data_IF_225104368829
#
_entry.id   IF_225104368829
#
_cell.length_a   1.000
_cell.length_b   1.000
_cell.length_c   1.000
_cell.angle_alpha   90.00
_cell.angle_beta   90.00
_cell.angle_gamma   90.00
#
_symmetry.space_group_name_H-M   'P 1'
#
loop_
_entity.id
_entity.type
_entity.pdbx_description
1 polymer ?
#
# COMPACT_ATOMS: atom_id res chain seq x y z
N UNK A 1 -0.17 5.34 26.78
CA UNK A 1 0.52 6.25 25.48
C UNK A 1 0.33 7.43 26.12
N UNK A 2 1.51 7.92 26.32
CA UNK A 2 1.83 9.96 27.12
C UNK A 2 1.92 10.95 26.13
N UNK A 3 2.76 10.22 24.80
CA UNK A 3 2.85 10.81 23.93
C UNK A 3 2.37 11.84 22.08
N UNK A 4 2.58 12.62 22.02
CA UNK A 4 2.12 13.23 20.67
C UNK A 4 2.11 12.46 19.66
N UNK A 5 1.05 12.02 19.07
CA UNK A 5 1.55 11.12 17.66
C UNK A 5 1.79 11.95 16.64
N UNK A 6 1.95 12.67 16.60
CA UNK A 6 2.29 13.50 15.26
C UNK A 6 3.90 13.94 15.11
N UNK A 7 4.31 14.14 16.86
CA UNK A 7 5.51 14.72 16.87
C UNK A 7 6.77 14.28 18.19
N UNK A 8 5.83 12.98 18.85
CA UNK A 8 6.33 12.57 19.75
C UNK A 8 6.37 13.41 20.82
N UNK A 9 6.25 14.81 21.43
CA UNK A 9 6.43 14.98 22.40
C UNK A 9 5.75 14.82 23.46
N UNK A 10 5.88 14.34 24.65
CA UNK A 10 5.49 14.23 25.98
C UNK A 10 4.28 15.45 26.38
N UNK A 11 4.62 16.78 25.68
CA UNK A 11 4.03 18.06 25.99
C UNK A 11 2.46 18.44 25.73
N UNK A 12 1.46 17.00 26.46
CA UNK A 12 0.08 17.20 26.49
C UNK A 12 -0.55 17.63 27.02
N UNK A 13 -1.58 18.74 27.02
CA UNK A 13 -2.61 18.93 27.93
C UNK A 13 -4.08 18.57 27.52
N UNK A 14 -4.79 18.27 28.37
CA UNK A 14 -5.92 17.85 28.00
C UNK A 14 -7.21 19.04 27.40
N UNK A 15 -7.48 18.83 26.77
CA UNK A 15 -8.31 19.96 25.50
C UNK A 15 -10.04 19.40 25.40
N UNK A 16 -10.75 19.56 26.07
CA UNK A 16 -12.15 19.28 25.99
C UNK A 16 -12.11 17.84 26.08
N UNK A 17 -13.61 17.12 25.24
CA UNK A 17 -14.27 16.12 24.94
C UNK A 17 -14.71 16.00 23.81
N UNK A 18 -14.97 14.98 22.70
CA UNK A 18 -15.76 14.21 22.00
C UNK A 18 -16.85 13.34 23.23
N UNK A 19 -17.91 13.82 22.14
CA UNK A 19 -19.34 13.24 22.62
C UNK A 19 -19.70 12.04 20.97
N UNK A 20 -19.48 11.00 21.76
CA UNK A 20 -20.31 9.49 20.50
C UNK A 20 -21.01 8.72 21.10
N UNK A 21 -22.49 9.05 20.94
CA UNK A 21 -23.28 8.29 21.48
C UNK A 21 -23.53 8.38 23.09
N UNK A 22 -23.72 8.01 23.93
CA UNK A 22 -23.85 8.39 25.22
C UNK A 22 -21.88 8.11 25.80
N UNK A 23 -21.10 8.17 24.90
CA UNK A 23 -19.31 7.62 25.52
C UNK A 23 -19.12 9.51 25.44
N UNK A 24 -18.64 9.62 26.59
CA UNK A 24 -17.74 10.87 26.73
C UNK A 24 -15.69 10.54 26.35
N UNK A 25 -15.16 11.35 25.72
CA UNK A 25 -13.66 10.89 25.25
C UNK A 25 -13.05 11.87 25.37
N UNK A 26 -12.25 11.81 26.11
CA UNK A 26 -11.10 12.84 26.33
C UNK A 26 -10.56 13.49 25.47
N UNK A 27 -10.54 14.64 25.03
CA UNK A 27 -9.48 15.04 23.59
C UNK A 27 -8.05 15.66 24.35
N UNK A 28 -6.95 15.88 23.48
CA UNK A 28 -5.53 16.20 23.87
C UNK A 28 -5.20 17.16 23.25
N UNK A 29 -4.50 18.36 23.28
CA UNK A 29 -3.78 18.82 22.53
C UNK A 29 -2.07 18.81 22.86
N UNK A 30 -1.46 18.71 21.69
CA UNK A 30 -0.19 18.93 22.11
C UNK A 30 0.48 20.39 22.03
N UNK A 31 0.94 20.41 23.25
CA UNK A 31 1.47 22.10 22.92
C UNK A 31 3.04 22.63 22.16
N UNK A 32 3.79 21.26 21.66
CA UNK A 32 4.88 21.63 20.59
C UNK A 32 3.83 21.67 19.12
N UNK A 33 3.43 20.73 19.08
CA UNK A 33 2.67 20.98 17.37
C UNK A 33 1.50 21.90 17.29
N UNK A 34 0.63 21.64 18.34
CA UNK A 34 -0.96 22.10 18.33
C UNK A 34 -2.14 21.19 17.86
N UNK A 35 -1.29 19.59 18.07
CA UNK A 35 -2.20 18.85 17.01
C UNK A 35 -3.26 18.54 18.35
N UNK A 36 -4.70 18.31 17.77
CA UNK A 36 -5.85 17.68 18.57
C UNK A 36 -6.04 16.36 18.33
N UNK A 37 -5.58 15.97 19.24
CA UNK A 37 -6.42 14.22 19.12
C UNK A 37 -6.82 13.41 20.34
N UNK A 38 -7.41 11.96 20.47
CA UNK A 38 -8.05 11.54 21.02
C UNK A 38 -7.38 9.85 21.23
N UNK A 39 -7.41 9.79 22.56
CA UNK A 39 -6.63 8.02 22.99
C UNK A 39 -7.44 7.30 22.40
N UNK A 40 -8.87 7.48 21.92
CA UNK A 40 -9.59 6.54 21.83
C UNK A 40 -9.53 4.86 21.12
N UNK A 41 -9.99 4.08 21.71
CA UNK A 41 -9.41 2.79 20.85
C UNK A 41 -10.62 2.37 19.72
N UNK A 42 -11.57 3.53 19.38
CA UNK A 42 -12.48 2.78 18.25
C UNK A 42 -12.05 3.65 16.77
N UNK A 43 -12.16 3.38 15.87
CA UNK A 43 -12.05 3.95 14.70
C UNK A 43 -13.27 5.20 14.57
N UNK A 44 -12.82 6.19 13.91
CA UNK A 44 -14.13 7.17 14.05
C UNK A 44 -14.90 6.82 13.07
N UNK A 45 -16.06 7.13 13.70
CA UNK A 45 -17.53 7.32 12.15
C UNK A 45 -17.58 5.86 11.96
N UNK A 46 -17.07 4.95 13.09
CA UNK A 46 -17.67 3.51 13.20
C UNK A 46 -18.57 2.45 13.83
N UNK A 47 -19.63 2.32 13.56
CA UNK A 47 -20.74 1.36 14.77
C UNK A 47 -19.67 0.31 15.08
N UNK A 48 -19.25 -0.34 14.33
CA UNK A 48 -18.57 -1.70 14.46
C UNK A 48 -17.40 -1.88 15.19
N UNK A 49 -16.65 -3.01 15.66
CA UNK A 49 -15.98 -3.13 16.19
C UNK A 49 -14.42 -2.88 15.57
N UNK A 50 -13.31 -2.19 15.71
CA UNK A 50 -12.19 -2.06 14.82
C UNK A 50 -11.51 -3.06 14.32
N UNK A 51 -11.43 -4.21 14.82
CA UNK A 51 -11.32 -5.77 14.45
C UNK A 51 -12.18 -6.53 13.60
N UNK A 52 -13.44 -5.88 12.87
CA UNK A 52 -14.09 -6.08 12.09
C UNK A 52 -13.82 -5.35 10.43
N UNK A 53 -13.78 -4.41 10.78
CA UNK A 53 -12.57 -3.34 9.99
C UNK A 53 -11.54 -4.24 9.27
N UNK A 54 -9.76 -4.55 10.52
CA UNK A 54 -9.20 -5.12 9.91
C UNK A 54 -9.72 -6.59 9.28
N UNK A 55 -10.09 -7.30 10.05
CA UNK A 55 -10.86 -8.78 8.98
C UNK A 55 -11.52 -8.54 7.43
N UNK A 56 -12.37 -7.49 7.54
CA UNK A 56 -12.39 -6.91 6.29
C UNK A 56 -11.35 -6.90 5.00
N UNK A 57 -10.52 -5.93 5.67
CA UNK A 57 -9.38 -5.91 5.13
C UNK A 57 -8.41 -6.84 4.74
N UNK A 58 -8.08 -7.69 5.69
CA UNK A 58 -7.59 -8.93 5.31
C UNK A 58 -8.06 -10.18 4.16
N UNK A 59 -9.29 -9.80 4.48
CA UNK A 59 -10.24 -11.30 3.50
C UNK A 59 -10.25 -10.90 2.21
N UNK A 60 -10.83 -9.26 2.34
CA UNK A 60 -10.33 -8.58 0.60
C UNK A 60 -9.43 -8.62 -0.15
N UNK A 61 -8.02 -8.36 0.56
CA UNK A 61 -6.94 -8.71 0.53
C UNK A 61 -6.11 -10.14 0.17
N UNK A 62 -6.95 -11.47 0.52
CA UNK A 62 -7.19 -12.71 0.72
C UNK A 62 -7.50 -12.91 -0.77
N UNK A 63 -8.30 -12.09 -1.49
CA UNK A 63 -9.25 -12.78 -2.47
C UNK A 63 -10.96 -12.99 -2.36
N UNK A 64 -11.33 -12.40 -1.20
CA UNK A 64 -12.74 -12.44 -1.19
C UNK A 64 -13.37 -10.89 -1.65
N UNK A 65 -14.60 -11.31 -2.55
CA UNK A 65 -15.54 -10.35 -2.46
C UNK A 65 -16.04 -9.61 -1.55
N UNK A 66 -16.32 -8.15 -1.56
CA UNK A 66 -17.36 -7.68 -0.38
C UNK A 66 -18.18 -8.25 -0.59
N UNK A 67 -19.30 -8.92 -1.02
CA UNK A 67 -20.36 -9.11 -1.07
C UNK A 67 -20.16 -10.80 0.14
N UNK A 68 -19.24 -11.63 -0.50
CA UNK A 68 -18.67 -12.85 0.45
C UNK A 68 -18.48 -12.28 1.93
N UNK A 69 -17.33 -11.26 2.01
CA UNK A 69 -17.37 -10.50 3.59
C UNK A 69 -18.62 -10.59 3.90
N UNK A 70 -19.50 -9.10 3.10
CA UNK A 70 -20.91 -9.41 4.30
C UNK A 70 -21.25 -10.41 4.84
N UNK A 71 -21.34 -11.65 3.87
CA UNK A 71 -21.94 -12.80 4.31
C UNK A 71 -21.67 -13.71 5.52
N UNK A 72 -20.41 -13.65 5.08
CA UNK A 72 -19.20 -14.21 6.16
C UNK A 72 -19.27 -13.32 7.79
N UNK A 73 -19.62 -11.79 7.04
CA UNK A 73 -19.96 -11.24 8.68
C UNK A 73 -21.14 -11.41 9.22
N UNK A 74 -22.42 -11.91 8.45
CA UNK A 74 -23.63 -11.97 8.74
C UNK A 74 -23.82 -13.56 9.54
N UNK A 75 -23.52 -14.73 8.85
CA UNK A 75 -23.14 -16.21 9.42
C UNK A 75 -22.71 -16.15 10.49
N UNK A 76 -21.26 -15.90 10.93
CA UNK A 76 -20.07 -16.21 11.55
C UNK A 76 -20.51 -15.21 12.62
N UNK A 77 -20.99 -14.20 12.50
CA UNK A 77 -20.86 -12.98 13.64
C UNK A 77 -22.17 -11.98 13.57
N UNK A 78 -23.49 -12.87 13.23
CA UNK A 78 -24.15 -11.86 13.06
C UNK A 78 -24.70 -10.34 12.71
N UNK A 79 -23.31 -9.87 12.19
CA UNK A 79 -23.46 -8.55 12.00
C UNK A 79 -23.80 -8.25 10.88
N UNK A 80 -24.56 -7.44 11.08
CA UNK A 80 -25.66 -6.34 9.59
C UNK A 80 -24.89 -5.77 8.95
N UNK A 81 -23.74 -5.77 8.32
CA UNK A 81 -23.26 -4.78 7.51
C UNK A 81 -23.38 -4.96 6.17
N UNK A 82 -23.37 -3.88 4.84
CA UNK A 82 -23.62 -3.72 3.73
C UNK A 82 -22.04 -3.83 3.22
N UNK A 83 -22.31 -4.73 1.78
CA UNK A 83 -20.83 -4.55 1.29
C UNK A 83 -20.52 -3.39 0.70
N UNK A 84 -21.38 -2.22 0.53
CA UNK A 84 -20.61 -1.10 0.40
C UNK A 84 -19.66 -0.34 1.49
N UNK A 85 -20.33 -0.23 2.82
CA UNK A 85 -20.27 0.08 4.02
C UNK A 85 -18.55 -0.68 3.77
N UNK A 86 -18.38 -2.02 3.70
CA UNK A 86 -17.09 -2.20 3.71
C UNK A 86 -16.09 -2.00 2.22
N UNK A 87 -16.56 -1.70 1.09
CA UNK A 87 -16.08 -1.00 -0.08
C UNK A 87 -15.56 0.87 0.53
N UNK A 88 -16.54 1.49 1.06
CA UNK A 88 -15.78 3.12 1.43
C UNK A 88 -14.94 2.76 2.62
N UNK A 89 -15.20 1.48 3.69
CA UNK A 89 -13.91 1.61 4.29
C UNK A 89 -12.72 1.18 3.86
N UNK A 90 -12.84 0.61 3.11
CA UNK A 90 -11.34 0.02 2.17
C UNK A 90 -10.99 1.47 1.39
N UNK A 91 -11.92 1.94 0.36
CA UNK A 91 -11.51 3.40 0.63
C UNK A 91 -10.98 4.25 1.35
N UNK A 92 -11.34 4.50 2.16
CA UNK A 92 -11.33 5.81 2.96
C UNK A 92 -10.26 5.01 4.07
N UNK A 93 -9.83 4.47 4.56
CA UNK A 93 -9.02 4.20 5.27
C UNK A 93 -7.79 3.29 4.60
N UNK A 94 -7.65 3.02 2.98
CA UNK A 94 -6.25 3.04 2.30
C UNK A 94 -5.65 4.42 2.24
N UNK A 95 -6.56 5.07 2.10
CA UNK A 95 -5.99 7.05 1.93
C UNK A 95 -5.13 7.31 2.83
N UNK A 96 -5.41 6.99 3.94
CA UNK A 96 -5.26 7.46 5.57
C UNK A 96 -3.92 6.74 5.37
N UNK A 97 -4.07 6.03 5.31
CA UNK A 97 -2.96 5.17 5.76
C UNK A 97 -1.80 4.92 4.91
N UNK A 98 -2.13 4.92 3.30
CA UNK A 98 -1.51 5.39 1.83
C UNK A 98 -0.39 6.84 2.68
N UNK A 99 -1.40 7.91 3.35
CA UNK A 99 -0.29 9.62 3.47
C UNK A 99 0.67 9.10 4.72
N UNK A 100 0.07 7.84 5.72
CA UNK A 100 0.84 8.19 6.65
C UNK A 100 2.05 7.32 6.32
N UNK A 101 2.03 6.12 5.60
CA UNK A 101 3.24 5.33 5.04
C UNK A 101 3.95 6.27 4.15
N UNK A 102 3.66 6.83 3.37
CA UNK A 102 4.59 7.42 2.40
C UNK A 102 5.15 8.40 3.05
N UNK A 103 5.18 8.82 4.19
CA UNK A 103 6.37 9.74 5.34
C UNK A 103 7.23 9.16 5.88
N UNK A 104 6.77 7.71 5.74
CA UNK A 104 8.09 6.97 6.36
C UNK A 104 9.53 6.68 5.24
N UNK A 105 10.17 6.72 5.84
CA UNK A 105 11.36 6.93 4.53
C UNK A 105 12.39 5.51 5.04
N UNK A 106 12.12 4.55 4.17
CA UNK A 106 12.96 3.10 4.46
C UNK A 106 14.17 3.47 4.22
N UNK A 107 15.01 2.11 5.12
CA UNK A 107 16.36 2.00 4.67
C UNK A 107 16.63 1.76 3.39
N UNK A 108 17.09 1.18 2.10
CA UNK A 108 17.15 0.82 0.56
C UNK A 108 18.25 0.50 0.33
N UNK A 109 18.97 -0.61 -0.73
CA UNK A 109 19.79 -1.46 -0.98
C UNK A 109 19.69 -0.76 -2.22
N UNK A 110 21.23 -1.40 -2.62
CA UNK A 110 21.74 -0.24 -3.68
C UNK A 110 21.27 -1.35 -4.92
N UNK A 111 20.28 -2.03 -5.33
CA UNK A 111 19.48 -3.34 -6.66
C UNK A 111 17.85 -3.41 -6.24
N UNK A 112 17.75 -3.07 -6.94
CA UNK A 112 16.48 -2.36 -7.13
C UNK A 112 15.82 -2.85 -8.84
N UNK A 113 14.63 -3.76 -8.12
CA UNK A 113 13.89 -4.58 -9.38
C UNK A 113 12.66 -3.93 -9.81
N UNK A 114 12.36 -3.86 -11.29
CA UNK A 114 11.12 -3.00 -11.97
C UNK A 114 10.31 -4.04 -13.10
N UNK A 115 9.39 -4.37 -13.20
CA UNK A 115 8.43 -5.03 -13.75
C UNK A 115 7.06 -4.54 -13.51
N UNK A 116 6.28 -4.80 -14.85
CA UNK A 116 5.22 -4.50 -15.13
C UNK A 116 3.91 -5.54 -15.26
N UNK A 117 2.54 -5.45 -14.57
CA UNK A 117 1.82 -6.12 -14.38
C UNK A 117 0.67 -5.65 -15.40
N UNK A 118 -0.38 -6.57 -16.34
CA UNK A 118 -1.80 -5.62 -16.58
C UNK A 118 -2.86 -6.04 -15.82
N UNK A 119 -3.35 -5.00 -15.58
CA UNK A 119 -5.01 -5.45 -14.70
C UNK A 119 -6.05 -5.23 -15.59
N UNK A 120 -7.07 -5.27 -15.80
CA UNK A 120 -8.09 -5.32 -16.52
C UNK A 120 -9.38 -4.95 -15.78
N UNK A 121 -9.79 -3.56 -16.46
CA UNK A 121 -11.04 -3.34 -15.96
C UNK A 121 -12.56 -3.79 -16.87
N UNK A 122 -13.71 -3.36 -16.00
CA UNK A 122 -14.45 -3.55 -17.01
C UNK A 122 -15.19 -3.09 -18.49
N UNK A 123 -14.91 -3.56 -19.28
CA UNK A 123 -14.70 -3.05 -20.89
C UNK A 123 -14.35 -3.69 -21.90
N UNK A 124 -14.61 -4.29 -23.08
CA UNK A 124 -14.18 -5.02 -23.88
C UNK A 124 -12.87 -5.66 -24.01
N UNK A 125 -11.99 -5.45 -23.04
CA UNK A 125 -10.43 -5.83 -23.48
C UNK A 125 -10.11 -7.13 -24.87
N UNK A 126 -9.52 -5.86 -25.40
CA UNK A 126 -8.60 -6.68 -26.90
C UNK A 126 -7.17 -6.21 -26.22
N UNK A 127 -5.60 -7.02 -26.24
CA UNK A 127 -4.75 -6.78 -25.18
C UNK A 127 -4.18 -5.67 -26.99
N UNK A 128 -4.41 -5.71 -27.87
CA UNK A 128 -4.27 -4.95 -28.72
C UNK A 128 -4.37 -2.99 -29.27
N UNK A 129 -5.67 -2.87 -28.38
CA UNK A 129 -5.57 -1.90 -28.60
C UNK A 129 -6.26 -1.13 -27.29
N UNK A 130 -5.28 -0.58 -26.06
CA UNK A 130 -5.81 -0.09 -24.89
C UNK A 130 -6.00 1.02 -25.05
N UNK A 131 -7.42 1.28 -25.14
CA UNK A 131 -8.11 2.57 -25.02
C UNK A 131 -8.28 2.93 -22.82
N UNK A 132 -7.95 3.12 -22.43
CA UNK A 132 -8.05 3.60 -20.52
C UNK A 132 -9.38 3.06 -20.00
N UNK A 133 -10.25 2.44 -21.05
CA UNK A 133 -11.51 1.92 -20.51
C UNK A 133 -11.23 0.23 -20.54
N UNK A 134 -9.93 0.00 -21.41
CA UNK A 134 -9.65 -1.98 -20.93
C UNK A 134 -9.11 -2.21 -19.72
N UNK A 135 -8.23 -1.61 -19.46
CA UNK A 135 -7.28 -1.79 -18.47
C UNK A 135 -5.85 -1.12 -17.98
N UNK A 136 -4.51 -1.47 -17.45
CA UNK A 136 -3.52 -0.71 -16.92
C UNK A 136 -2.66 -1.36 -16.80
N UNK A 137 -1.83 -1.30 -17.75
CA UNK A 137 0.35 -1.66 -16.98
C UNK A 137 0.02 -0.95 -15.37
N UNK A 138 0.39 -1.67 -14.50
CA UNK A 138 0.81 -1.45 -12.97
C UNK A 138 2.12 -1.60 -12.90
N UNK A 139 3.00 -0.75 -12.87
CA UNK A 139 4.51 -0.58 -12.89
C UNK A 139 5.04 -0.56 -11.43
N UNK A 140 5.38 -1.47 -11.34
CA UNK A 140 5.57 -1.86 -9.58
C UNK A 140 7.77 -1.90 -9.29
N UNK A 141 8.03 -1.45 -8.67
CA UNK A 141 9.43 -1.59 -7.96
C UNK A 141 9.97 -1.58 -6.66
N UNK A 142 11.00 -2.68 -6.74
CA UNK A 142 10.97 -3.57 -5.52
C UNK A 142 12.41 -3.35 -5.39
N UNK A 143 12.41 -3.02 -3.60
CA UNK A 143 14.41 -3.50 -3.60
C UNK A 143 14.84 -4.94 -3.23
N UNK A 144 15.59 -5.13 -3.60
CA UNK A 144 15.97 -6.64 -3.91
C UNK A 144 16.57 -7.19 -2.17
N UNK A 145 17.02 -6.71 -1.64
CA UNK A 145 17.09 -7.46 -0.18
C UNK A 145 16.05 -6.95 0.64
N UNK A 146 15.59 -5.99 0.95
CA UNK A 146 14.96 -6.01 2.47
C UNK A 146 12.63 -6.13 1.46
N UNK A 147 13.19 -6.06 0.14
CA UNK A 147 11.81 -6.51 -0.64
C UNK A 147 10.76 -5.27 -0.78
N UNK A 148 11.11 -4.22 -0.08
CA UNK A 148 10.10 -2.57 0.39
C UNK A 148 9.57 -2.69 -1.22
N UNK A 149 8.80 -2.50 -1.14
CA UNK A 149 7.69 -1.95 -2.59
C UNK A 149 7.54 -0.60 -1.98
N UNK A 150 8.85 0.17 -3.41
CA UNK A 150 8.93 1.66 -3.26
C UNK A 150 7.62 2.39 -3.96
N UNK A 151 7.06 1.48 -4.96
CA UNK A 151 6.52 2.68 -5.72
C UNK A 151 5.56 1.06 -6.56
N UNK A 152 4.00 1.59 -6.59
CA UNK A 152 3.07 1.06 -7.72
C UNK A 152 2.53 1.97 -8.80
N UNK A 153 2.63 2.37 -9.76
CA UNK A 153 1.57 3.33 -10.49
C UNK A 153 1.04 2.68 -12.20
N UNK A 154 -0.17 2.86 -11.96
CA UNK A 154 -0.96 2.39 -12.86
C UNK A 154 -0.75 3.39 -13.91
N UNK A 155 -0.71 3.32 -15.02
CA UNK A 155 -0.89 3.70 -16.55
C UNK A 155 -1.73 3.11 -17.36
N UNK A 156 -1.81 3.95 -19.26
CA UNK A 156 -2.15 3.34 -19.89
C UNK A 156 -1.41 2.06 -20.03
N UNK A 157 -0.17 2.56 -20.69
CA UNK A 157 0.98 2.07 -21.63
C UNK A 157 2.10 1.77 -20.84
N UNK A 158 2.72 1.42 -22.00
CA UNK A 158 4.32 0.42 -21.42
C UNK A 158 5.44 1.89 -21.52
N UNK A 159 4.97 3.00 -22.31
CA UNK A 159 5.84 3.78 -22.87
C UNK A 159 6.21 5.14 -22.39
N UNK A 160 7.21 5.96 -22.68
CA UNK A 160 8.49 6.78 -22.35
C UNK A 160 7.85 7.66 -20.57
N UNK A 161 6.75 8.28 -21.24
CA UNK A 161 5.97 9.28 -20.39
C UNK A 161 5.74 8.47 -19.39
N UNK A 162 4.45 7.39 -19.74
CA UNK A 162 4.18 6.47 -18.11
C UNK A 162 5.73 6.00 -17.39
N UNK A 163 6.40 5.99 -18.13
CA UNK A 163 7.88 5.43 -17.60
C UNK A 163 8.69 6.74 -16.48
N UNK A 164 8.55 7.66 -17.25
CA UNK A 164 9.04 8.82 -16.79
C UNK A 164 8.29 9.32 -15.30
N UNK A 165 6.67 9.41 -15.77
CA UNK A 165 6.20 9.64 -14.09
C UNK A 165 6.70 8.23 -13.02
N UNK A 166 6.09 7.06 -13.40
CA UNK A 166 7.18 6.56 -12.45
C UNK A 166 8.15 6.74 -12.07
N UNK A 167 9.25 6.80 -12.63
CA UNK A 167 10.55 7.12 -12.16
C UNK A 167 10.36 7.97 -11.09
N UNK A 168 10.03 9.26 -11.74
CA UNK A 168 9.75 10.38 -11.17
C UNK A 168 8.43 10.32 -8.99
N UNK A 169 8.17 9.46 -9.70
CA UNK A 169 7.37 8.71 -8.35
C UNK A 169 7.86 8.50 -7.22
N UNK A 170 9.54 7.35 -7.50
CA UNK A 170 10.13 6.88 -7.06
C UNK A 170 11.39 8.09 -6.44
N UNK A 171 11.40 9.04 -7.12
CA UNK A 171 12.54 9.91 -6.91
C UNK A 171 11.71 10.75 -5.47
N UNK A 172 10.79 11.06 -5.91
CA UNK A 172 9.60 11.77 -4.84
C UNK A 172 9.49 11.45 -3.59
N UNK A 173 9.17 9.57 -3.33
CA UNK A 173 9.62 9.12 -2.17
C UNK A 173 10.77 8.88 -1.06
N UNK A 174 11.54 8.70 -2.31
CA UNK A 174 13.20 8.33 -1.56
C UNK A 174 14.16 9.19 -2.32
N UNK A 175 15.19 9.54 -1.36
CA UNK A 175 16.51 10.12 -1.22
C UNK A 175 17.28 9.03 -1.80
N UNK A 176 17.51 7.61 -1.27
CA UNK A 176 18.06 6.75 -1.44
C UNK A 176 18.43 6.81 -3.05
N UNK A 177 19.42 6.05 -3.93
CA UNK A 177 19.70 6.20 -4.96
C UNK A 177 20.90 4.63 -5.21
N UNK A 178 19.82 3.81 -6.12
CA UNK A 178 20.51 2.55 -6.84
C UNK A 178 21.93 2.64 -7.27
N UNK A 179 22.74 1.58 -7.30
CA UNK A 179 23.54 1.36 -7.95
C UNK A 179 23.12 0.78 -9.56
N UNK A 180 22.45 -0.23 -9.04
CA UNK A 180 22.05 -1.18 -9.97
C UNK A 180 19.97 -1.11 -10.06
N UNK A 181 19.68 -0.90 -11.25
CA UNK A 181 17.90 -1.52 -11.99
C UNK A 181 17.96 -2.48 -12.81
N UNK A 182 17.01 -3.37 -11.98
CA UNK A 182 17.19 -4.49 -13.07
C UNK A 182 15.61 -4.59 -13.62
N UNK A 183 15.69 -4.60 -14.71
CA UNK A 183 13.82 -4.85 -15.66
C UNK A 183 13.89 -6.01 -16.60
N UNK A 184 12.98 -5.69 -17.25
CA UNK A 184 12.85 -6.62 -18.35
C UNK A 184 13.11 -6.10 -19.50
N UNK A 185 12.92 -6.59 -20.72
CA UNK A 185 13.83 -5.63 -22.02
C UNK A 185 13.46 -4.50 -22.69
N UNK A 186 12.29 -4.02 -21.98
CA UNK A 186 11.90 -2.75 -22.18
C UNK A 186 12.61 -1.59 -22.43
N UNK A 187 12.66 -0.84 -24.12
CA UNK A 187 13.45 0.37 -23.67
C UNK A 187 13.30 1.41 -22.67
N UNK A 188 12.16 2.02 -22.27
CA UNK A 188 11.95 2.29 -21.58
C UNK A 188 12.80 2.53 -20.09
N UNK A 189 12.79 1.36 -19.53
CA UNK A 189 13.55 1.21 -18.11
C UNK A 189 15.05 1.93 -18.75
N UNK A 190 15.18 1.47 -19.81
CA UNK A 190 16.58 2.32 -20.12
C UNK A 190 16.58 3.61 -19.99
N UNK A 191 16.13 4.24 -20.89
CA UNK A 191 15.88 5.63 -21.06
C UNK A 191 15.94 5.97 -19.91
N UNK A 192 14.65 5.43 -18.99
CA UNK A 192 14.03 6.70 -17.83
C UNK A 192 15.36 6.53 -16.54
N UNK A 193 15.78 5.53 -16.62
CA UNK A 193 17.14 5.10 -15.79
C UNK A 193 18.07 6.18 -15.79
N UNK A 194 18.37 6.15 -17.47
CA UNK A 194 19.53 7.22 -17.80
C UNK A 194 19.00 8.08 -17.15
N UNK A 195 18.22 9.02 -17.24
CA UNK A 195 17.78 10.42 -16.95
C UNK A 195 17.38 10.36 -15.43
N UNK A 196 16.96 9.74 -14.80
CA UNK A 196 16.53 9.74 -13.29
C UNK A 196 17.69 8.88 -12.77
N UNK A 197 18.68 8.29 -13.06
CA UNK A 197 19.77 7.50 -12.28
C UNK A 197 20.73 7.59 -13.31
N UNK A 198 21.67 8.75 -13.48
CA UNK A 198 22.37 8.19 -14.86
C UNK A 198 23.94 7.78 -14.05
N UNK A 199 24.01 7.67 -12.29
CA UNK A 199 25.38 6.65 -11.84
C UNK A 199 24.75 5.69 -11.95
N UNK A 200 23.31 4.78 -11.71
CA UNK A 200 23.09 3.58 -12.24
C UNK A 200 23.27 2.92 -13.30
N UNK A 201 23.71 1.66 -12.77
CA UNK A 201 23.61 0.87 -14.61
C UNK A 201 22.10 -0.01 -14.47
N UNK A 202 22.00 -0.10 -15.94
CA UNK A 202 20.54 -0.85 -15.84
C UNK A 202 21.40 -1.74 -16.32
N UNK A 203 20.16 -3.22 -15.88
CA UNK A 203 20.59 -4.72 -16.51
C UNK A 203 19.60 -4.84 -16.85
N UNK A 204 19.60 -6.27 -17.93
CA UNK A 204 18.09 -6.57 -18.31
C UNK A 204 18.17 -8.21 -18.08
N UNK A 205 17.40 -8.85 -17.38
CA UNK A 205 17.01 -10.07 -16.64
C UNK A 205 17.34 -10.96 -17.61
N UNK A 206 17.28 -10.66 -19.14
CA UNK A 206 18.15 -12.08 -19.07
C UNK A 206 20.18 -12.13 -20.04
N UNK A 207 20.34 -10.90 -19.65
CA UNK A 207 21.60 -10.54 -19.59
C UNK A 207 22.42 -10.91 -18.72
N UNK A 208 21.90 -12.13 -17.59
CA UNK A 208 22.97 -12.03 -16.27
C UNK A 208 22.65 -13.08 -16.11
N UNK A 209 23.84 -14.28 -16.10
CA UNK A 209 24.59 -15.57 -15.95
C UNK A 209 24.08 -15.88 -14.87
N UNK A 210 24.18 -15.55 -13.80
CA UNK A 210 23.13 -15.01 -12.45
C UNK A 210 21.74 -14.99 -12.42
N UNK A 211 21.09 -15.70 -12.40
CA UNK A 211 19.51 -15.33 -12.16
C UNK A 211 19.58 -14.50 -11.13
N UNK A 212 19.16 -12.77 -11.08
CA UNK A 212 19.39 -11.91 -10.24
C UNK A 212 17.59 -12.90 -9.82
N UNK A 213 17.14 -13.26 -8.83
CA UNK A 213 16.03 -14.38 -8.17
C UNK A 213 15.15 -13.20 -8.78
N UNK A 214 14.47 -13.52 -10.14
CA UNK A 214 13.03 -13.20 -10.77
C UNK A 214 12.30 -12.83 -9.63
N UNK A 215 11.69 -13.89 -9.22
CA UNK A 215 11.22 -14.36 -8.14
C UNK A 215 10.54 -13.31 -7.07
N UNK A 216 11.36 -12.30 -6.80
CA UNK A 216 10.81 -11.38 -5.94
C UNK A 216 9.48 -10.73 -6.36
N UNK A 217 9.66 -9.89 -7.15
CA UNK A 217 8.57 -8.89 -8.27
C UNK A 217 7.77 -9.91 -8.82
N UNK A 218 8.23 -11.24 -9.23
CA UNK A 218 7.36 -12.04 -9.69
C UNK A 218 6.61 -12.49 -8.99
N UNK A 219 6.99 -12.85 -7.58
CA UNK A 219 5.59 -13.23 -6.24
C UNK A 219 5.07 -12.17 -6.10
N UNK A 220 5.85 -10.92 -6.15
CA UNK A 220 4.38 -9.49 -5.63
C UNK A 220 3.59 -9.72 -6.71
N UNK A 221 3.96 -9.89 -8.05
CA UNK A 221 2.77 -9.91 -9.07
C UNK A 221 1.78 -11.10 -9.06
N UNK A 222 2.11 -12.11 -8.93
CA UNK A 222 1.70 -13.10 -8.66
C UNK A 222 0.89 -12.91 -7.23
N UNK A 223 0.87 -12.19 -6.43
CA UNK A 223 -0.12 -11.70 -5.41
C UNK A 223 -1.17 -11.23 -5.75
N UNK A 224 -0.53 -9.60 -6.69
CA UNK A 224 -1.97 -9.45 -7.39
C UNK A 224 -2.96 -9.76 -8.35
N UNK A 225 -2.07 -10.63 -9.12
CA UNK A 225 -2.61 -11.80 -10.27
C UNK A 225 -3.75 -12.69 -9.36
N UNK A 226 -3.39 -13.30 -8.29
CA UNK A 226 -4.43 -14.04 -7.76
C UNK A 226 -5.17 -13.31 -7.55
N UNK A 227 -5.19 -11.95 -6.95
CA UNK A 227 -6.44 -11.51 -6.72
C UNK A 227 -7.40 -11.24 -7.86
N UNK A 228 -6.60 -10.80 -9.21
CA UNK A 228 -7.29 -10.15 -10.11
C UNK A 228 -8.18 -11.28 -10.77
N UNK A 229 -7.38 -12.34 -10.90
CA UNK A 229 -8.06 -13.65 -11.71
C UNK A 229 -9.58 -14.19 -10.91
N UNK A 230 -9.40 -14.11 -9.98
CA UNK A 230 -11.01 -14.48 -9.03
C UNK A 230 -12.17 -13.03 -8.78
N UNK A 231 -11.65 -11.87 -9.18
CA UNK A 231 -12.18 -10.90 -9.62
C UNK A 231 -12.58 -10.59 -11.09
N UNK A 232 -13.75 -10.51 -11.51
CA UNK A 232 -14.56 -10.24 -13.07
C UNK A 232 -13.79 -9.25 -13.45
N UNK A 233 -13.34 -8.18 -13.24
CA UNK A 233 -12.46 -6.39 -12.95
C UNK A 233 -12.98 -5.69 -12.11
N UNK A 234 -11.87 -4.52 -12.01
CA UNK A 234 -12.41 -3.11 -11.55
C UNK A 234 -13.83 -2.48 -12.33
N UNK A 235 -14.46 -1.86 -11.49
CA UNK A 235 -15.20 -0.85 -11.92
C UNK A 235 -14.81 0.43 -12.19
N UNK A 236 -13.64 0.81 -11.76
CA UNK A 236 -12.91 2.18 -12.13
C UNK A 236 -11.54 1.70 -12.13
N UNK A 237 -10.81 2.74 -12.29
CA UNK A 237 -9.23 3.23 -12.20
C UNK A 237 -8.89 3.74 -10.44
N UNK A 238 -9.60 4.34 -10.27
CA UNK A 238 -9.53 4.82 -8.78
C UNK A 238 -9.66 3.76 -7.89
N UNK A 239 -10.89 2.98 -8.00
CA UNK A 239 -10.86 1.44 -7.00
C UNK A 239 -9.70 0.64 -7.53
N UNK A 240 -9.32 0.46 -8.55
CA UNK A 240 -7.96 -0.02 -9.08
C UNK A 240 -6.47 0.55 -8.10
N UNK A 241 -6.53 1.90 -8.28
CA UNK A 241 -5.72 2.63 -7.68
C UNK A 241 -5.78 2.15 -5.87
N UNK A 242 -6.70 2.83 -5.53
CA UNK A 242 -6.69 2.20 -3.95
C UNK A 242 -7.07 0.64 -4.03
N UNK A 243 -7.11 -0.47 -4.19
CA UNK A 243 -6.76 -1.61 -4.06
C UNK A 243 -5.16 -2.14 -4.14
N UNK A 244 -4.75 -1.39 -5.47
CA UNK A 244 -2.94 -1.62 -5.52
C UNK A 244 -2.19 -0.70 -4.12
N UNK A 245 -2.49 0.30 -3.62
CA UNK A 245 -2.37 1.07 -2.63
C UNK A 245 -2.54 0.46 -1.31
N UNK A 246 -3.40 -0.69 -1.23
CA UNK A 246 -3.60 -1.36 -0.33
C UNK A 246 -3.13 -2.55 -0.33
N UNK A 247 -2.45 -3.21 -1.18
CA UNK A 247 -1.40 -4.53 -1.36
C UNK A 247 -0.38 -3.69 -1.26
N UNK A 248 0.33 -3.15 -1.44
CA UNK A 248 1.31 -2.25 -1.26
C UNK A 248 1.51 -1.83 0.10
N UNK A 249 0.56 -1.76 1.01
CA UNK A 249 0.67 -1.48 2.22
C UNK A 249 0.98 -2.72 3.01
N UNK A 250 0.05 -3.58 2.81
CA UNK A 250 -0.40 -4.77 3.13
C UNK A 250 1.52 -6.07 3.26
N UNK A 251 1.64 -5.91 1.89
CA UNK A 251 2.96 -6.21 1.86
C UNK A 251 3.93 -5.87 2.75
N UNK A 252 4.11 -3.89 2.60
CA UNK A 252 5.51 -3.61 2.96
C UNK A 252 5.11 -3.77 4.54
N UNK A 253 4.22 -3.35 5.11
CA UNK A 253 4.01 -3.36 6.83
C UNK A 253 3.01 -4.59 7.28
N UNK A 254 2.29 -5.29 7.15
CA UNK A 254 1.40 -6.55 7.70
C UNK A 254 1.78 -7.36 7.42
N UNK A 255 2.27 -8.39 6.35
CA UNK A 255 2.41 -9.26 6.09
C UNK A 255 3.79 -9.95 6.08
N UNK A 256 4.07 -10.86 7.12
CA UNK A 256 5.59 -11.43 7.30
C UNK A 256 5.84 -12.06 6.13
N UNK A 257 7.36 -11.85 5.82
CA UNK A 257 7.91 -13.13 5.17
C UNK A 257 9.38 -13.71 5.72
N UNK A 258 8.97 -14.84 5.09
CA UNK A 258 9.66 -16.50 5.43
C UNK A 258 11.23 -16.06 5.08
N UNK A 259 11.25 -15.64 4.26
CA UNK A 259 12.39 -15.04 3.59
C UNK A 259 13.05 -13.98 3.99
N UNK A 260 12.69 -13.48 4.70
CA UNK A 260 12.90 -12.39 6.13
C UNK A 260 12.42 -12.45 7.87
N UNK A 261 12.93 -13.99 7.74
CA UNK A 261 12.58 -14.11 9.39
C UNK A 261 11.45 -13.87 10.26
N UNK A 262 10.33 -14.19 9.08
CA UNK A 262 9.07 -13.75 10.14
C UNK A 262 8.67 -12.02 10.01
N UNK A 263 10.16 -11.34 9.42
CA UNK A 263 9.93 -10.16 9.39
C UNK A 263 8.75 -9.40 8.11
N UNK A 264 8.07 -8.33 8.21
CA UNK A 264 7.95 -7.36 7.38
C UNK A 264 8.82 -6.43 6.38
N UNK A 265 8.89 -5.97 5.18
CA UNK A 265 9.59 -5.66 4.05
C UNK A 265 10.13 -3.83 5.26
N UNK A 266 9.15 -3.37 5.81
CA UNK A 266 9.02 -2.28 6.09
C UNK A 266 10.23 -2.57 7.82
N UNK A 267 10.04 -3.24 8.43
CA UNK A 267 10.90 -3.60 9.63
C UNK A 267 12.51 -4.27 8.91
N UNK A 268 12.46 -4.66 7.94
CA UNK A 268 13.90 -4.88 7.59
C UNK A 268 14.32 -3.73 6.73
N UNK A 269 13.82 -2.47 6.11
CA UNK A 269 13.75 -1.80 5.73
C UNK A 269 13.88 -0.28 6.90
N UNK A 270 14.69 -0.95 7.85
CA UNK A 270 14.69 0.26 9.22
C UNK A 270 13.51 0.84 9.74
N UNK A 271 12.37 0.31 8.95
CA UNK A 271 11.21 1.08 9.67
C UNK A 271 10.87 0.72 10.84
N UNK A 272 9.98 1.42 12.02
CA UNK A 272 9.67 0.92 13.23
C UNK A 272 8.34 0.63 12.88
N UNK A 273 7.97 -0.12 11.90
CA UNK A 273 6.54 -1.35 11.58
C UNK A 273 6.66 -1.98 12.96
N UNK A 274 5.69 -1.80 14.46
CA UNK A 274 5.08 -2.84 14.96
C UNK A 274 3.87 -2.62 15.05
N UNK A 275 2.85 -3.49 14.16
CA UNK A 275 1.33 -2.92 14.14
C UNK A 275 1.04 -4.48 14.94
N UNK A 276 1.04 -4.79 16.20
CA UNK A 276 0.37 -5.56 17.06
C UNK A 276 -1.14 -6.13 16.88
N UNK A 277 -2.03 -5.25 16.64
CA UNK A 277 -3.51 -5.41 15.67
C UNK A 277 -3.74 -5.15 14.48
N UNK A 278 -2.60 -5.68 13.45
CA UNK A 278 -2.57 -5.41 12.08
C UNK A 278 -2.98 -3.97 11.61
N UNK A 279 -4.37 -4.04 10.85
CA UNK A 279 -4.71 -3.11 10.33
C UNK A 279 -5.54 -2.14 11.47
N UNK A 280 -5.62 -2.33 12.69
CA UNK A 280 -6.33 -1.99 13.33
C UNK A 280 -5.11 -0.40 14.08
N UNK A 281 -4.03 -1.39 14.48
CA UNK A 281 -2.84 -0.40 15.58
C UNK A 281 -2.74 0.32 13.91
N UNK A 282 -2.13 0.20 12.60
CA UNK A 282 -1.92 1.17 11.38
C UNK A 282 -3.16 2.17 11.25
N UNK A 283 -4.19 2.00 11.25
CA UNK A 283 -5.13 2.44 10.91
C UNK A 283 -5.51 4.21 11.77
N UNK A 284 -5.43 3.33 12.95
CA UNK A 284 -4.77 4.87 14.76
C UNK A 284 -4.09 5.24 14.38
N UNK A 285 -2.62 5.15 14.02
CA UNK A 285 -1.39 5.14 13.94
C UNK A 285 -1.74 6.73 12.90
N UNK A 286 -1.94 6.13 11.90
CA UNK A 286 -2.06 6.77 10.54
C UNK A 286 -3.83 7.89 10.92
N UNK A 287 -4.85 7.85 11.32
CA UNK A 287 -5.35 8.53 11.77
C UNK A 287 -4.93 9.59 12.66
N UNK A 288 -3.91 9.82 13.74
CA UNK A 288 -3.39 10.50 14.44
C UNK A 288 -2.41 11.29 14.01
N UNK A 289 -1.59 10.38 12.64
CA UNK A 289 -1.30 11.14 11.50
C UNK A 289 -1.64 13.02 10.73
N UNK A 290 -2.65 12.54 9.96
CA UNK A 290 -3.77 12.90 9.27
C UNK A 290 -4.14 13.95 10.05
#
# INVERSE_FOLDING_TARGET
>A
MTSCPKCESQEIMKFGFNYYKEKKIQKYKCSSCNKIFSYHNRIPKTSVPSEVISLCFDLYLKGLSYRVIKQQLLEQFNLKVSHNTIYYWMQTYTKIIKKYTDSLEPELSAVWQMDETFITFKGKGKPNKIELSDGSWCWVCIDTVTRFVLAMHLACDKGFLSGNIFFKKIKEYTSYKPQVIVSDGNPTYRQCTKIHYPKASHSIIKAISIKPNTSFIERFNGTIKNRTKTMRCFDSFGSCQTTMDAFQIYYNFLRPHMALDGKTPAQVAGISANFPNRWVSLIKKSLLFS
#
